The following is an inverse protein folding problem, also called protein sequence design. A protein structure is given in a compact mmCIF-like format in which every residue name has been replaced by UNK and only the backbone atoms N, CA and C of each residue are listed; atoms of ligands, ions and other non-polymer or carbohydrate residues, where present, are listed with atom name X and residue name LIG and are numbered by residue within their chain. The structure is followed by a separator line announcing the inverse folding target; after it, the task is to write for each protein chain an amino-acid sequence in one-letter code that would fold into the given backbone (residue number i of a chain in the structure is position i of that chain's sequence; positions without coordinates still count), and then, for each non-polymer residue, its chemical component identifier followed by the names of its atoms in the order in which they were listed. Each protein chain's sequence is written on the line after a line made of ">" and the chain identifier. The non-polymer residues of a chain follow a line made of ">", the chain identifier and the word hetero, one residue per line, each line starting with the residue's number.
data_IF_434634807645
#
_entry.id   IF_434634807645
#
_cell.length_a   1.000
_cell.length_b   1.000
_cell.length_c   1.000
_cell.angle_alpha   90.00
_cell.angle_beta   90.00
_cell.angle_gamma   90.00
#
_symmetry.space_group_name_H-M   'P 1'
#
loop_
_entity.id
_entity.type
_entity.pdbx_description
1 polymer ?
#
# COMPACT_ATOMS: atom_id res chain seq x y z
N UNK A 1 -17.37 -8.83 16.20
CA UNK A 1 -17.22 -8.60 14.53
C UNK A 1 -15.61 -9.05 14.15
N UNK A 2 -15.65 -9.85 12.87
CA UNK A 2 -14.33 -10.78 12.82
C UNK A 2 -13.06 -9.38 12.06
N UNK A 3 -12.05 -9.52 12.03
CA UNK A 3 -11.32 -8.67 11.14
C UNK A 3 -11.44 -8.60 9.85
N UNK A 4 -11.75 -9.78 9.21
CA UNK A 4 -12.12 -9.65 7.99
C UNK A 4 -13.70 -8.62 7.69
N UNK A 5 -14.27 -8.69 8.99
CA UNK A 5 -15.16 -8.08 8.66
C UNK A 5 -14.88 -6.60 8.35
N UNK A 6 -14.20 -6.03 9.24
CA UNK A 6 -13.86 -4.41 9.51
C UNK A 6 -13.14 -4.12 8.71
N UNK A 7 -12.35 -5.09 7.78
CA UNK A 7 -11.53 -5.20 6.38
C UNK A 7 -12.85 -4.24 5.45
N UNK A 8 -13.47 -5.52 5.22
CA UNK A 8 -14.85 -4.57 4.33
C UNK A 8 -15.67 -3.13 4.55
N UNK A 9 -15.69 -3.32 5.82
CA UNK A 9 -16.52 -2.21 6.14
C UNK A 9 -15.64 -1.38 6.04
N UNK A 10 -14.46 -0.78 6.33
CA UNK A 10 -13.04 0.00 6.21
C UNK A 10 -12.67 0.19 4.67
N UNK A 11 -12.10 -0.73 4.35
CA UNK A 11 -11.48 -0.72 2.70
C UNK A 11 -12.10 -1.13 1.62
N UNK A 12 -13.32 -1.98 1.73
CA UNK A 12 -14.43 -1.90 0.25
C UNK A 12 -15.10 -1.44 0.17
N UNK A 13 -15.36 -0.89 -1.05
CA UNK A 13 -15.97 0.38 -1.40
C UNK A 13 -17.34 -0.49 -2.09
N UNK A 14 -18.52 -0.66 -1.79
CA UNK A 14 -19.36 -0.97 -3.09
C UNK A 14 -20.41 -0.07 -3.99
N UNK A 15 -20.44 -0.25 -4.76
CA UNK A 15 -21.00 0.92 -5.65
C UNK A 15 -23.08 0.71 -5.22
N UNK A 16 -23.50 1.95 -5.13
CA UNK A 16 -25.04 1.89 -5.12
C UNK A 16 -25.44 1.47 -6.04
N UNK A 17 -26.98 0.98 -5.86
CA UNK A 17 -27.83 0.33 -6.23
C UNK A 17 -28.26 1.53 -7.67
N UNK A 18 -27.97 2.65 -7.33
CA UNK A 18 -28.43 3.89 -8.06
C UNK A 18 -26.87 4.65 -8.54
N UNK A 19 -26.06 4.14 -8.54
CA UNK A 19 -25.29 3.99 -9.65
C UNK A 19 -24.47 3.03 -10.53
N UNK A 20 -25.62 1.93 -9.95
CA UNK A 20 -25.12 0.88 -11.03
C UNK A 20 -26.38 1.18 -11.93
N UNK A 21 -27.25 1.53 -12.17
CA UNK A 21 -28.48 2.02 -12.56
C UNK A 21 -28.33 2.93 -13.27
N UNK A 22 -27.66 4.14 -12.87
CA UNK A 22 -27.26 5.26 -13.77
C UNK A 22 -26.06 4.53 -14.69
N UNK A 23 -25.57 3.99 -14.69
CA UNK A 23 -24.28 3.48 -15.72
C UNK A 23 -25.20 2.55 -16.49
N UNK A 24 -26.17 1.40 -16.27
CA UNK A 24 -27.40 1.16 -17.20
C UNK A 24 -27.86 1.50 -17.54
N UNK A 25 -28.38 2.95 -17.83
CA UNK A 25 -29.27 4.37 -18.37
C UNK A 25 -28.24 4.61 -19.47
N UNK A 26 -26.93 5.07 -19.03
CA UNK A 26 -26.26 5.80 -19.83
C UNK A 26 -26.13 5.28 -20.98
N UNK A 27 -26.29 3.58 -20.78
CA UNK A 27 -25.45 2.80 -22.09
C UNK A 27 -26.51 1.94 -22.55
N UNK A 28 -27.95 2.15 -22.18
CA UNK A 28 -29.06 1.40 -22.32
C UNK A 28 -29.75 2.31 -23.74
N UNK A 29 -30.23 1.42 -24.59
CA UNK A 29 -30.54 0.20 -24.81
C UNK A 29 -29.56 -0.44 -25.88
N UNK A 30 -29.29 -1.66 -25.62
CA UNK A 30 -28.21 -1.84 -26.69
C UNK A 30 -28.79 -3.32 -26.90
N UNK A 31 -28.96 -3.84 -28.34
CA UNK A 31 -29.63 -4.84 -29.05
C UNK A 31 -28.13 -6.05 -29.07
N UNK A 32 -26.76 -5.97 -29.82
CA UNK A 32 -25.42 -6.59 -29.85
C UNK A 32 -25.88 -7.28 -28.72
N UNK A 33 -25.65 -8.63 -28.75
CA UNK A 33 -25.46 -9.68 -27.78
C UNK A 33 -24.20 -9.42 -26.65
N UNK A 34 -22.91 -9.67 -28.37
CA UNK A 34 -21.69 -8.92 -27.69
C UNK A 34 -21.52 -7.79 -26.97
N UNK A 35 -21.89 -6.77 -27.15
CA UNK A 35 -22.02 -5.34 -26.18
C UNK A 35 -22.61 -5.50 -25.25
N UNK A 36 -23.37 -6.18 -24.80
CA UNK A 36 -24.49 -6.22 -24.08
C UNK A 36 -23.65 -7.20 -22.60
N UNK A 37 -22.84 -8.31 -23.21
CA UNK A 37 -22.44 -9.20 -22.15
C UNK A 37 -20.75 -8.09 -21.78
N UNK A 38 -20.53 -7.38 -22.26
CA UNK A 38 -18.89 -6.57 -22.32
C UNK A 38 -19.58 -5.61 -21.35
N UNK A 39 -20.43 -4.79 -21.76
CA UNK A 39 -20.83 -3.53 -21.01
C UNK A 39 -21.10 -4.56 -19.44
N UNK A 40 -21.95 -5.46 -18.98
CA UNK A 40 -22.30 -5.95 -18.05
C UNK A 40 -20.70 -6.57 -17.41
N UNK A 41 -20.55 -7.01 -18.14
CA UNK A 41 -18.80 -7.35 -17.02
C UNK A 41 -17.87 -6.12 -17.09
N UNK A 42 -18.14 -4.83 -17.22
CA UNK A 42 -17.48 -3.43 -17.38
C UNK A 42 -18.07 -3.01 -16.30
N UNK A 43 -19.20 -3.37 -15.91
CA UNK A 43 -19.90 -2.50 -14.56
C UNK A 43 -20.04 -3.42 -13.69
N UNK A 44 -20.19 -4.87 -13.39
CA UNK A 44 -19.64 -5.32 -12.40
C UNK A 44 -17.73 -5.80 -11.91
N UNK A 45 -16.56 -5.65 -12.80
CA UNK A 45 -15.40 -5.19 -12.65
C UNK A 45 -15.75 -4.18 -11.53
N UNK A 46 -16.38 -2.83 -11.58
CA UNK A 46 -16.71 -1.60 -11.04
C UNK A 46 -17.38 -1.74 -9.53
N UNK A 47 -18.43 -2.84 -9.42
CA UNK A 47 -19.00 -2.70 -8.36
C UNK A 47 -18.28 -2.87 -7.14
N UNK A 48 -17.54 -3.48 -7.21
CA UNK A 48 -16.55 -3.96 -5.94
C UNK A 48 -15.55 -3.23 -5.79
N UNK A 49 -14.90 -2.10 -5.36
CA UNK A 49 -13.60 -1.72 -4.73
C UNK A 49 -12.65 -1.73 -3.76
N UNK A 50 -11.37 -2.33 -4.36
CA UNK A 50 -10.40 -2.35 -2.48
C UNK A 50 -9.62 -1.70 -2.68
N UNK A 51 -9.81 -0.57 -1.54
CA UNK A 51 -8.71 0.35 -1.41
C UNK A 51 -7.57 0.75 -0.54
N UNK A 52 -6.98 -0.73 -0.31
CA UNK A 52 -6.16 -1.27 0.42
C UNK A 52 -4.73 -1.62 -0.89
N UNK A 53 -3.93 -1.27 -0.99
CA UNK A 53 -3.04 -0.95 -2.25
C UNK A 53 -2.51 -2.49 -2.25
N UNK A 54 -1.97 -3.03 -1.07
CA UNK A 54 -1.13 -4.27 -0.91
C UNK A 54 -1.89 -5.41 -0.92
N UNK A 55 -3.27 -5.55 -0.12
CA UNK A 55 -4.29 -6.43 -0.17
C UNK A 55 -5.26 -6.61 -1.75
N UNK A 56 -5.08 -5.25 -2.53
CA UNK A 56 -5.74 -5.07 -3.91
C UNK A 56 -5.10 -6.25 -4.87
N UNK A 57 -3.88 -6.06 -4.91
CA UNK A 57 -2.67 -6.93 -5.46
C UNK A 57 -2.89 -8.35 -5.28
N UNK A 58 -3.03 -8.62 -3.97
CA UNK A 58 -2.67 -10.42 -3.53
C UNK A 58 -3.63 -11.18 -3.10
N UNK A 59 -5.05 -10.36 -3.78
CA UNK A 59 -6.63 -10.79 -3.29
C UNK A 59 -6.76 -11.07 -5.23
N UNK A 60 -7.18 -12.36 -5.42
CA UNK A 60 -7.63 -12.60 -6.41
C UNK A 60 -9.10 -11.98 -6.58
N UNK A 61 -9.49 -10.99 -7.13
CA UNK A 61 -10.95 -10.14 -7.05
C UNK A 61 -11.58 -10.79 -8.40
N UNK A 62 -11.12 -11.31 -8.97
CA UNK A 62 -10.99 -11.15 -10.23
C UNK A 62 -12.16 -12.36 -10.55
N UNK A 63 -11.26 -13.92 -9.74
CA UNK A 63 -12.13 -15.24 -9.80
C UNK A 63 -12.75 -14.73 -8.88
N UNK A 64 -12.73 -14.93 -7.39
CA UNK A 64 -13.19 -14.14 -6.37
C UNK A 64 -14.90 -13.98 -6.98
N UNK A 65 -14.89 -12.65 -7.65
CA UNK A 65 -16.14 -12.00 -7.76
C UNK A 65 -16.92 -13.18 -8.92
N UNK A 66 -15.98 -13.62 -9.32
CA UNK A 66 -16.74 -14.91 -11.02
C UNK A 66 -17.30 -15.93 -10.55
N UNK A 67 -16.81 -16.26 -8.87
CA UNK A 67 -16.81 -17.37 -8.54
C UNK A 67 -18.40 -17.61 -7.76
N UNK A 68 -18.32 -15.83 -7.40
CA UNK A 68 -20.26 -15.80 -6.37
C UNK A 68 -21.37 -15.93 -6.98
N UNK A 69 -22.13 -16.39 -6.69
CA UNK A 69 -23.50 -16.44 -7.07
C UNK A 69 -24.23 -15.36 -7.74
N UNK A 70 -24.01 -15.00 -6.74
CA UNK A 70 -24.59 -12.82 -6.32
C UNK A 70 -23.77 -12.28 -7.35
N UNK A 71 -22.56 -12.42 -8.20
CA UNK A 71 -21.88 -11.46 -9.26
C UNK A 71 -23.17 -12.11 -10.23
N UNK A 72 -23.03 -13.45 -10.70
CA UNK A 72 -24.04 -14.37 -11.48
C UNK A 72 -25.33 -13.74 -11.79
N UNK A 73 -26.00 -13.61 -10.84
CA UNK A 73 -27.51 -12.85 -10.84
C UNK A 73 -27.66 -11.48 -11.45
N UNK A 74 -26.48 -10.99 -10.50
CA UNK A 74 -26.40 -9.53 -10.48
C UNK A 74 -25.89 -9.18 -12.32
N UNK A 75 -25.30 -9.98 -12.94
CA UNK A 75 -25.04 -9.95 -14.38
C UNK A 75 -26.35 -10.18 -15.05
N UNK A 76 -27.12 -11.17 -15.01
CA UNK A 76 -28.19 -11.11 -15.38
C UNK A 76 -29.18 -10.44 -15.46
N UNK A 77 -29.39 -9.48 -14.19
CA UNK A 77 -29.95 -8.28 -14.15
C UNK A 77 -29.65 -7.37 -15.24
N UNK A 78 -27.95 -7.03 -14.96
CA UNK A 78 -27.72 -6.17 -15.54
C UNK A 78 -27.72 -6.33 -17.51
N UNK A 79 -27.68 -7.36 -17.71
CA UNK A 79 -27.99 -7.73 -18.91
C UNK A 79 -29.57 -7.98 -19.78
N UNK A 80 -30.49 -8.47 -18.78
CA UNK A 80 -31.49 -8.02 -18.84
C UNK A 80 -31.82 -6.73 -19.19
N UNK A 81 -31.70 -5.31 -18.43
CA UNK A 81 -31.80 -4.30 -18.31
C UNK A 81 -30.95 -3.44 -19.26
N UNK A 82 -30.08 -3.74 -19.80
CA UNK A 82 -29.44 -3.14 -20.97
C UNK A 82 -30.32 -3.88 -22.12
N UNK A 83 -30.61 -5.00 -22.28
CA UNK A 83 -31.48 -5.39 -23.33
C UNK A 83 -33.26 -4.52 -23.45
N UNK A 84 -33.53 -4.65 -22.34
CA UNK A 84 -34.76 -4.40 -22.28
C UNK A 84 -35.04 -2.69 -21.59
N UNK A 85 -34.28 -1.77 -21.83
CA UNK A 85 -34.52 -0.79 -21.05
C UNK A 85 -34.93 -0.73 -19.56
N UNK A 86 -35.23 0.29 -18.65
CA UNK A 86 -35.47 0.38 -16.99
C UNK A 86 -37.29 0.21 -17.55
N UNK A 87 -37.76 -0.58 -16.61
CA UNK A 87 -39.02 -0.63 -15.99
C UNK A 87 -39.62 1.41 -15.84
N UNK A 88 -40.60 1.13 -16.73
CA UNK A 88 -41.36 2.75 -16.70
C UNK A 88 -42.01 2.94 -15.45
N UNK A 89 -42.72 2.20 -14.86
CA UNK A 89 -43.46 2.04 -13.85
C UNK A 89 -42.41 1.91 -12.31
N UNK A 90 -43.08 3.21 -11.55
CA UNK A 90 -42.38 3.08 -10.05
C UNK A 90 -41.96 1.82 -9.36
N UNK A 91 -43.10 0.78 -9.32
CA UNK A 91 -43.05 -0.10 -8.49
C UNK A 91 -42.12 -1.19 -8.55
N UNK A 92 -42.15 -0.81 -10.23
CA UNK A 92 -41.09 -2.01 -10.85
C UNK A 92 -39.94 -1.88 -11.03
N UNK A 93 -39.50 -0.61 -10.99
CA UNK A 93 -38.04 0.33 -10.65
C UNK A 93 -37.59 -0.09 -9.27
N UNK A 94 -38.68 0.14 -8.30
CA UNK A 94 -38.66 0.11 -6.61
C UNK A 94 -38.01 -1.29 -6.61
N UNK A 95 -39.00 -2.54 -6.81
CA UNK A 95 -38.57 -3.67 -6.59
C UNK A 95 -37.08 -4.48 -7.31
N UNK A 96 -36.55 -4.09 -8.49
CA UNK A 96 -35.57 -3.78 -8.98
C UNK A 96 -34.33 -3.37 -8.25
N UNK A 97 -34.40 -2.02 -7.70
CA UNK A 97 -33.72 -1.49 -6.61
C UNK A 97 -33.02 -2.70 -5.52
N UNK A 98 -34.44 -2.64 -5.16
CA UNK A 98 -34.23 -3.83 -4.41
C UNK A 98 -33.58 -5.15 -4.21
N UNK A 99 -33.46 -5.90 -5.68
CA UNK A 99 -32.80 -6.88 -6.08
C UNK A 99 -31.78 -6.77 -6.24
N UNK A 100 -31.26 -5.90 -6.85
CA UNK A 100 -29.94 -5.28 -6.99
C UNK A 100 -28.96 -4.66 -5.61
N UNK A 101 -29.73 -4.39 -4.91
CA UNK A 101 -29.09 -4.15 -3.00
C UNK A 101 -29.13 -5.51 -2.54
N UNK A 102 -30.45 -6.29 -2.47
CA UNK A 102 -30.25 -7.54 -1.88
C UNK A 102 -28.52 -8.84 -2.81
N UNK A 103 -28.27 -8.35 -3.97
CA UNK A 103 -27.51 -9.15 -4.45
C UNK A 103 -25.89 -8.42 -4.42
N UNK A 104 -25.90 -7.09 -3.70
CA UNK A 104 -24.52 -6.42 -3.56
C UNK A 104 -24.73 -7.16 -1.87
N UNK A 105 -25.78 -6.94 -0.71
CA UNK A 105 -25.14 -7.36 0.22
C UNK A 105 -24.87 -8.82 0.02
N UNK A 106 -25.60 -9.89 -0.64
CA UNK A 106 -25.35 -10.79 -0.56
C UNK A 106 -23.95 -11.04 -1.35
N UNK A 107 -23.44 -10.18 -2.22
CA UNK A 107 -22.09 -10.48 -2.94
C UNK A 107 -20.94 -9.97 -1.78
N UNK A 108 -21.35 -9.51 -1.19
CA UNK A 108 -20.37 -8.79 0.54
C UNK A 108 -20.46 -9.85 0.94
N UNK A 109 -21.10 -11.00 1.73
CA UNK A 109 -20.59 -11.91 2.29
C UNK A 109 -20.28 -12.68 1.55
N UNK A 110 -20.35 -13.43 0.48
CA UNK A 110 -19.90 -14.35 -0.73
C UNK A 110 -18.53 -14.39 -0.21
N UNK A 111 -18.17 -12.42 -0.72
CA UNK A 111 -16.61 -12.12 -0.91
C UNK A 111 -15.90 -12.52 0.54
N UNK A 112 -16.73 -12.19 1.59
CA UNK A 112 -15.88 -12.37 2.86
C UNK A 112 -15.39 -13.96 3.31
N UNK A 113 -16.72 -14.52 2.66
CA UNK A 113 -16.56 -16.01 3.19
C UNK A 113 -15.42 -16.75 2.24
N UNK A 114 -15.75 -16.28 1.00
CA UNK A 114 -14.27 -16.23 -0.31
C UNK A 114 -12.60 -16.24 -0.29
N UNK A 115 -12.59 -15.19 0.45
CA UNK A 115 -11.30 -14.42 1.31
C UNK A 115 -10.84 -15.33 2.42
N UNK A 116 -12.06 -16.07 3.44
CA UNK A 116 -11.76 -16.65 4.69
C UNK A 116 -11.21 -18.25 4.31
N UNK A 117 -11.96 -18.80 3.48
CA UNK A 117 -12.06 -20.00 2.88
C UNK A 117 -10.77 -20.28 1.63
N UNK A 118 -10.31 -19.23 1.59
CA UNK A 118 -9.06 -19.07 0.45
C UNK A 118 -7.79 -18.92 1.31
N UNK A 119 -7.75 -18.55 2.43
CA UNK A 119 -6.81 -18.46 3.77
C UNK A 119 -6.44 -19.47 4.49
N UNK A 120 -7.77 -20.44 4.57
CA UNK A 120 -7.89 -21.52 5.47
C UNK A 120 -7.35 -22.64 4.60
N UNK A 121 -7.62 -23.08 3.17
CA UNK A 121 -7.02 -23.72 1.81
C UNK A 121 -5.72 -23.86 1.79
N UNK A 122 -4.83 -23.02 2.12
CA UNK A 122 -3.64 -22.74 1.87
C UNK A 122 -3.02 -23.63 2.56
N UNK A 123 -3.51 -24.68 2.84
CA UNK A 123 -2.40 -25.61 3.44
C UNK A 123 -1.23 -26.35 2.67
N UNK A 124 -0.28 -25.79 2.20
CA UNK A 124 1.19 -26.03 1.60
C UNK A 124 1.37 -25.34 0.63
N UNK A 125 2.50 -24.14 0.84
CA UNK A 125 2.88 -23.30 -0.01
C UNK A 125 3.53 -22.62 0.83
N UNK A 126 4.42 -21.16 0.36
CA UNK A 126 5.27 -20.14 0.39
C UNK A 126 4.50 -19.65 2.06
N UNK A 127 5.89 -19.53 2.90
CA UNK A 127 5.94 -18.81 3.96
C UNK A 127 4.25 -17.89 4.06
N UNK A 128 3.53 -17.57 5.07
CA UNK A 128 2.58 -16.59 5.68
C UNK A 128 3.34 -15.22 5.39
N UNK A 129 4.68 -15.35 5.54
CA UNK A 129 5.50 -14.02 5.10
C UNK A 129 5.09 -13.52 3.51
N UNK A 130 4.46 -14.38 2.96
CA UNK A 130 4.24 -14.10 1.11
C UNK A 130 2.74 -14.17 0.95
N UNK A 131 1.99 -14.15 1.92
CA UNK A 131 0.37 -14.16 1.93
C UNK A 131 -0.18 -13.35 3.06
N UNK A 132 -0.65 -12.34 1.26
CA UNK A 132 -2.00 -12.54 0.81
C UNK A 132 -0.97 -12.92 -1.12
N UNK A 133 -1.57 -13.60 -1.78
CA UNK A 133 -1.44 -13.58 -2.93
C UNK A 133 -1.91 -14.70 -3.50
N UNK A 134 -3.08 -14.67 -3.85
CA UNK A 134 -4.11 -15.96 -4.20
C UNK A 134 -3.34 -16.26 -5.71
N UNK A 135 -1.81 -16.62 -6.25
CA UNK A 135 -1.58 -17.23 -7.53
C UNK A 135 -1.08 -18.49 -7.74
N UNK A 136 -1.38 -19.06 -8.07
CA UNK A 136 -1.75 -20.76 -8.70
C UNK A 136 -0.01 -21.60 -8.24
N UNK A 137 -0.48 -22.63 -7.75
CA UNK A 137 0.19 -23.86 -7.54
C UNK A 137 1.98 -24.12 -8.27
N UNK A 138 1.53 -23.46 -9.58
CA UNK A 138 2.24 -24.12 -10.49
C UNK A 138 3.83 -22.65 -10.71
N UNK A 139 3.82 -21.72 -10.11
CA UNK A 139 4.95 -20.76 -10.67
C UNK A 139 5.93 -20.54 -9.07
N UNK A 140 6.14 -21.06 -7.83
CA UNK A 140 6.32 -21.01 -6.84
C UNK A 140 7.32 -21.93 -6.55
N UNK A 141 7.34 -23.24 -7.29
CA UNK A 141 7.91 -24.25 -6.21
C UNK A 141 9.08 -23.56 -5.10
N UNK A 142 8.56 -24.04 -3.61
CA UNK A 142 9.53 -24.19 -2.25
C UNK A 142 11.32 -24.62 -2.77
N UNK A 143 11.63 -22.87 -2.87
CA UNK A 143 13.01 -23.15 -3.12
C UNK A 143 13.89 -23.32 -1.45
N UNK A 144 13.22 -22.98 -0.68
CA UNK A 144 14.11 -23.18 1.01
C UNK A 144 13.45 -23.41 2.09
N UNK A 145 11.57 -23.60 1.94
CA UNK A 145 11.21 -23.93 3.75
C UNK A 145 10.24 -24.73 3.66
N UNK A 146 9.88 -26.32 3.74
CA UNK A 146 8.97 -27.16 3.87
C UNK A 146 8.22 -26.88 5.35
N UNK A 147 7.72 -25.39 5.35
CA UNK A 147 7.12 -24.95 6.60
C UNK A 147 5.69 -25.18 6.40
N UNK A 148 4.78 -25.65 7.34
CA UNK A 148 3.57 -26.30 7.26
C UNK A 148 2.88 -25.71 8.48
N UNK A 149 1.95 -24.69 7.55
CA UNK A 149 1.47 -23.82 8.67
C UNK A 149 -0.23 -24.51 9.16
N UNK A 150 -0.47 -24.35 10.13
CA UNK A 150 -2.20 -24.44 10.76
C UNK A 150 -2.77 -22.80 10.04
N UNK A 151 -4.76 -23.45 10.37
CA UNK A 151 -5.57 -22.62 9.97
C UNK A 151 -5.74 -21.37 10.51
N UNK A 152 -5.46 -21.58 11.89
CA UNK A 152 -5.16 -20.36 12.98
C UNK A 152 -4.31 -19.22 12.07
N UNK A 153 -2.79 -19.95 11.98
CA UNK A 153 -1.52 -18.70 11.59
C UNK A 153 -1.73 -18.48 10.85
N UNK A 154 -2.36 -18.96 9.50
CA UNK A 154 -2.33 -18.22 8.44
C UNK A 154 -3.56 -16.75 8.43
N UNK A 155 -4.49 -17.50 8.78
CA UNK A 155 -5.92 -16.38 9.88
C UNK A 155 -4.85 -15.11 10.07
N UNK A 156 -4.02 -15.75 10.60
CA UNK A 156 -3.61 -14.57 11.90
C UNK A 156 -2.72 -13.47 10.84
N UNK A 157 -1.75 -13.95 10.07
CA UNK A 157 -0.79 -13.05 8.97
C UNK A 157 -1.98 -12.37 7.69
N UNK A 158 -2.87 -12.75 7.39
CA UNK A 158 -3.67 -12.45 6.73
C UNK A 158 -4.43 -11.13 7.13
N UNK A 159 -4.79 -11.46 8.39
CA UNK A 159 -5.44 -9.86 9.49
C UNK A 159 -4.28 -8.97 9.31
N UNK A 160 -3.23 -9.67 9.93
CA UNK A 160 -1.93 -8.61 10.12
C UNK A 160 -1.84 -7.20 8.98
N UNK A 161 -1.83 -8.27 7.71
CA UNK A 161 -2.21 -7.84 5.82
C UNK A 161 -3.21 -6.69 5.96
N UNK A 162 -4.16 -7.14 6.35
CA UNK A 162 -5.71 -6.56 6.17
C UNK A 162 -5.46 -4.82 7.10
N UNK A 163 -5.01 -5.14 8.45
CA UNK A 163 -5.12 -4.47 9.22
C UNK A 163 -4.15 -3.63 9.38
N UNK A 164 -3.07 -3.73 8.33
CA UNK A 164 -1.93 -2.59 8.09
C UNK A 164 -2.23 -1.18 7.43
N UNK A 165 -1.18 -0.42 7.41
CA UNK A 165 -1.57 0.93 6.76
C UNK A 165 -0.35 0.65 5.50
N UNK A 166 -1.09 1.23 4.38
CA UNK A 166 0.11 1.18 3.64
C UNK A 166 0.73 2.48 2.89
N UNK A 167 1.85 2.55 2.72
CA UNK A 167 2.80 3.64 2.23
C UNK A 167 2.92 3.13 0.50
N UNK A 168 2.11 4.28 -0.33
CA UNK A 168 2.28 3.65 -1.54
C UNK A 168 2.06 2.54 -1.99
N UNK A 169 1.89 1.50 -3.21
CA UNK A 169 1.34 0.71 -3.57
C UNK A 169 2.07 -0.91 -2.87
N UNK A 170 3.29 -0.37 -2.67
CA UNK A 170 4.26 -1.22 -2.63
C UNK A 170 4.56 -2.14 -1.03
N UNK A 171 4.30 -0.90 0.33
CA UNK A 171 4.77 -1.19 1.61
C UNK A 171 3.30 -1.68 2.31
N UNK A 172 3.13 -2.11 3.41
CA UNK A 172 2.23 -2.50 4.12
C UNK A 172 3.02 -2.50 5.38
N UNK A 173 2.51 -1.89 6.52
CA UNK A 173 3.26 -1.85 8.14
C UNK A 173 1.89 -1.78 8.82
N UNK A 174 2.17 -3.40 9.79
CA UNK A 174 1.12 -3.65 10.90
C UNK A 174 2.17 -3.46 12.13
N UNK A 175 1.47 -2.76 12.93
CA UNK A 175 1.75 -2.59 13.95
C UNK A 175 0.87 -3.25 15.10
N UNK A 176 1.69 -4.19 16.37
CA UNK A 176 1.32 -5.20 17.07
C UNK A 176 -0.21 -4.56 17.72
N UNK A 177 -0.07 -3.01 18.09
CA UNK A 177 -0.91 -2.00 19.07
C UNK A 177 -2.14 -1.67 18.41
N UNK A 178 -3.06 -2.05 18.84
CA UNK A 178 -4.38 -2.09 18.32
C UNK A 178 -4.85 -0.18 17.92
N UNK A 179 -4.70 0.14 19.53
CA UNK A 179 -4.53 1.31 20.12
C UNK A 179 -3.82 2.47 18.86
N UNK A 180 -2.31 1.87 18.72
CA UNK A 180 -1.48 2.27 17.93
C UNK A 180 -2.26 3.09 16.27
N UNK A 181 -3.06 1.48 15.63
CA UNK A 181 -3.15 1.20 14.49
C UNK A 181 -4.41 2.34 14.26
N UNK A 182 -5.51 2.46 15.59
CA UNK A 182 -6.59 2.93 15.66
C UNK A 182 -6.65 4.69 15.57
N UNK A 183 -5.43 4.96 16.31
CA UNK A 183 -5.04 6.77 16.23
C UNK A 183 -4.71 6.76 14.88
N UNK A 184 -3.71 6.05 14.45
CA UNK A 184 -2.87 6.42 12.67
C UNK A 184 -3.91 6.39 12.29
N UNK A 185 -4.76 5.42 11.64
CA UNK A 185 -5.66 5.67 11.12
C UNK A 185 -7.09 7.01 11.14
N UNK A 186 -6.91 7.30 12.15
CA UNK A 186 -7.97 8.25 12.28
C UNK A 186 -6.89 9.91 12.46
N UNK A 187 -5.56 9.56 12.51
CA UNK A 187 -5.20 10.87 12.05
C UNK A 187 -4.78 11.07 10.17
N UNK A 188 -4.50 9.79 9.45
CA UNK A 188 -4.34 9.74 8.55
C UNK A 188 -5.39 10.46 7.85
N UNK A 189 -6.85 9.88 7.96
CA UNK A 189 -7.68 10.28 7.76
C UNK A 189 -7.92 11.49 7.50
N UNK A 190 -8.20 12.11 8.96
CA UNK A 190 -8.14 13.98 9.22
C UNK A 190 -7.36 14.49 8.15
N UNK A 191 -5.64 14.29 7.76
CA UNK A 191 -4.63 14.80 7.24
C UNK A 191 -5.12 14.67 5.99
N UNK A 192 -4.86 13.38 5.54
CA UNK A 192 -5.06 13.01 4.27
C UNK A 192 -6.33 12.65 3.00
N UNK A 193 -7.46 12.44 4.05
CA UNK A 193 -8.85 12.15 3.73
C UNK A 193 -8.77 10.83 2.99
N UNK A 194 -7.63 9.80 3.78
CA UNK A 194 -7.36 8.42 3.35
C UNK A 194 -6.82 7.58 4.21
N UNK A 195 -6.85 6.49 4.82
CA UNK A 195 -5.94 5.51 5.77
C UNK A 195 -4.75 5.24 5.39
N UNK A 196 -4.46 5.40 4.22
CA UNK A 196 -2.89 5.20 3.42
C UNK A 196 -1.85 6.64 3.02
N UNK A 197 -1.20 6.04 2.93
CA UNK A 197 -0.36 7.37 1.95
C UNK A 197 0.20 7.03 0.46
N UNK A 198 -0.78 7.01 0.08
CA UNK A 198 -0.96 6.93 -1.66
C UNK A 198 -0.34 7.99 -2.49
N UNK A 199 -0.14 7.67 -3.42
CA UNK A 199 -0.25 8.76 -4.50
C UNK A 199 0.48 9.96 -4.62
N UNK A 200 0.08 11.33 -4.95
CA UNK A 200 0.60 12.61 -4.40
C UNK A 200 0.79 12.79 -3.15
N UNK A 201 0.40 11.84 -1.92
CA UNK A 201 0.79 12.09 -0.61
C UNK A 201 1.97 11.18 -0.41
N UNK A 202 2.80 10.28 -1.29
CA UNK A 202 4.11 10.21 -1.23
C UNK A 202 4.93 11.27 -1.27
N UNK A 203 4.88 12.60 -2.39
CA UNK A 203 5.35 13.63 -2.35
C UNK A 203 5.77 14.38 -0.88
N UNK A 204 4.47 14.37 0.03
CA UNK A 204 5.08 14.94 1.61
C UNK A 204 5.44 14.17 2.26
N UNK A 205 5.81 13.12 2.15
CA UNK A 205 7.18 12.34 2.86
C UNK A 205 8.21 12.62 1.96
N UNK A 206 8.18 12.86 0.99
CA UNK A 206 10.01 12.89 0.00
C UNK A 206 9.79 11.83 -0.45
N UNK A 207 9.12 10.87 -0.89
CA UNK A 207 9.35 9.71 -1.92
C UNK A 207 9.39 9.93 -3.14
N UNK A 208 10.49 10.14 -3.56
CA UNK A 208 10.75 10.09 -5.49
C UNK A 208 10.37 9.04 -6.16
N UNK A 209 9.69 9.15 -7.15
CA UNK A 209 8.30 8.30 -7.50
C UNK A 209 9.30 7.44 -8.72
N UNK A 210 9.01 6.24 -8.17
CA UNK A 210 9.84 4.92 -9.22
C UNK A 210 11.32 4.74 -8.89
N UNK A 211 11.90 5.45 -7.73
CA UNK A 211 13.40 4.96 -7.55
C UNK A 211 13.23 4.73 -6.35
N UNK A 212 12.35 5.09 -5.18
CA UNK A 212 12.17 4.96 -3.95
C UNK A 212 11.09 4.21 -3.24
N UNK A 213 10.22 4.15 -4.44
CA UNK A 213 8.90 3.13 -3.87
C UNK A 213 8.79 2.02 -3.58
N UNK A 214 10.19 1.03 -3.85
CA UNK A 214 10.14 -0.25 -3.24
C UNK A 214 11.63 -0.09 -2.21
N UNK A 215 11.67 0.70 -1.90
CA UNK A 215 12.69 0.82 -0.84
C UNK A 215 11.77 0.82 0.98
N UNK A 216 11.65 -0.12 2.03
CA UNK A 216 10.74 -0.13 2.97
C UNK A 216 11.48 0.67 4.00
N UNK A 217 12.45 0.27 4.57
CA UNK A 217 13.26 0.98 5.69
C UNK A 217 13.32 2.83 5.25
N UNK A 218 13.79 3.19 3.95
CA UNK A 218 13.98 4.05 3.66
C UNK A 218 12.71 4.94 3.99
N UNK A 219 11.58 4.04 3.60
CA UNK A 219 10.25 4.95 3.55
C UNK A 219 9.54 5.18 4.69
N UNK A 220 9.82 3.99 5.38
CA UNK A 220 9.80 3.99 6.39
C UNK A 220 10.06 4.73 8.00
N UNK A 221 11.36 5.37 7.05
CA UNK A 221 12.06 6.38 8.17
C UNK A 221 11.75 8.03 7.36
N UNK A 222 11.58 7.98 6.39
CA UNK A 222 10.61 9.33 6.03
C UNK A 222 9.32 9.77 6.74
N UNK A 223 8.62 8.30 6.70
CA UNK A 223 7.14 8.50 7.03
C UNK A 223 7.46 8.87 8.94
N UNK A 224 8.50 8.59 9.69
CA UNK A 224 8.52 8.44 10.93
C UNK A 224 9.29 9.96 11.54
N UNK A 225 10.15 10.22 10.37
CA UNK A 225 10.41 11.99 10.23
C UNK A 225 9.11 12.75 9.93
N UNK A 226 8.18 12.24 8.80
CA UNK A 226 7.36 13.10 8.16
C UNK A 226 6.04 13.55 9.79
N UNK A 227 5.59 12.31 10.38
CA UNK A 227 4.77 12.13 11.57
C UNK A 227 5.08 13.17 12.73
N UNK A 228 6.85 13.40 12.90
CA UNK A 228 7.31 13.97 13.90
C UNK A 228 7.24 15.36 13.69
N UNK A 229 7.87 15.86 12.69
CA UNK A 229 7.63 17.31 12.12
C UNK A 229 6.59 17.47 11.81
N UNK A 230 5.06 16.74 11.39
CA UNK A 230 3.94 17.41 12.33
C UNK A 230 3.51 17.70 14.01
N UNK A 231 4.38 16.77 14.64
CA UNK A 231 3.99 17.01 15.85
C UNK A 231 4.06 18.46 16.71
N UNK A 232 5.63 18.92 16.20
CA UNK A 232 6.48 20.36 16.49
C UNK A 232 4.73 21.72 15.76
N UNK A 233 4.77 21.86 14.72
CA UNK A 233 3.86 22.85 13.99
C UNK A 233 2.60 22.63 14.58
N UNK A 234 1.98 21.63 14.74
CA UNK A 234 0.26 21.54 14.81
C UNK A 234 -0.15 21.78 16.31
N UNK A 235 -1.25 22.36 15.68
CA UNK A 235 -2.39 22.55 17.25
C UNK A 235 -2.48 21.19 17.85
N UNK A 236 -2.47 20.06 16.88
CA UNK A 236 -2.51 18.59 17.84
C UNK A 236 -1.11 17.74 17.79
N UNK A 237 -0.25 18.82 18.71
CA UNK A 237 0.65 17.92 19.31
C UNK A 237 0.24 16.85 19.97
N UNK A 238 -0.70 17.37 21.22
CA UNK A 238 -0.92 16.20 21.93
C UNK A 238 -1.28 15.10 21.65
N UNK A 239 -2.06 14.76 20.55
CA UNK A 239 -2.70 13.22 19.41
C UNK A 239 -1.57 12.84 19.12
N UNK A 240 -0.73 13.39 18.42
CA UNK A 240 0.19 13.06 17.42
C UNK A 240 1.88 12.69 18.53
N UNK A 241 2.24 13.61 19.88
CA UNK A 241 2.51 13.19 20.59
C UNK A 241 2.39 11.81 21.18
N UNK A 242 0.92 11.44 21.69
CA UNK A 242 0.29 9.70 21.80
C UNK A 242 1.12 8.72 20.71
N UNK A 243 0.78 9.19 19.80
CA UNK A 243 0.85 8.30 18.42
C UNK A 243 2.55 7.92 18.63
N UNK A 244 3.29 8.95 19.09
CA UNK A 244 4.69 8.83 18.90
C UNK A 244 5.20 8.02 19.66
N UNK A 245 4.95 8.13 20.98
CA UNK A 245 4.97 7.48 21.89
C UNK A 245 4.58 5.49 21.97
N UNK A 246 3.29 5.61 21.07
CA UNK A 246 2.67 4.64 21.25
C UNK A 246 3.72 3.65 19.93
N UNK A 247 4.11 4.63 18.96
CA UNK A 247 5.26 3.54 18.19
C UNK A 247 6.62 3.39 18.53
N UNK A 248 7.26 4.27 19.53
CA UNK A 248 8.04 4.20 20.11
C UNK A 248 7.87 2.44 20.79
N UNK A 249 6.79 2.32 21.85
CA UNK A 249 6.71 1.16 22.37
C UNK A 249 6.57 -0.46 21.40
N UNK A 250 6.21 -0.06 20.70
CA UNK A 250 5.28 -1.04 19.65
C UNK A 250 6.01 -1.57 18.36
N UNK A 251 6.21 -3.19 18.45
CA UNK A 251 6.87 -3.61 17.61
C UNK A 251 6.01 -3.86 16.21
N UNK A 252 6.15 -3.89 15.19
CA UNK A 252 5.29 -4.07 13.91
C UNK A 252 6.28 -5.34 13.05
N UNK A 253 5.59 -5.08 11.45
CA UNK A 253 6.09 -5.91 10.63
C UNK A 253 5.78 -5.13 9.41
N UNK A 254 6.76 -4.87 8.34
CA UNK A 254 6.95 -5.03 7.11
C UNK A 254 6.14 -5.78 6.29
N UNK A 255 5.27 -5.28 5.54
CA UNK A 255 5.22 -6.35 4.40
C UNK A 255 5.62 -6.07 2.94
N UNK A 256 6.35 -6.23 2.40
CA UNK A 256 6.61 -6.00 1.19
C UNK A 256 6.18 -6.52 0.17
N UNK A 257 5.97 -5.77 -1.37
CA UNK A 257 5.22 -6.59 -2.27
C UNK A 257 4.70 -6.21 -3.58
N UNK A 258 6.19 -5.81 -4.27
CA UNK A 258 6.59 -5.42 -5.26
C UNK A 258 5.46 -5.57 -6.79
N UNK A 259 5.46 -4.82 -6.97
CA UNK A 259 3.99 -5.69 -8.89
C UNK A 259 4.85 -5.63 -9.78
N UNK A 260 6.48 -6.06 -9.90
CA UNK A 260 6.93 -6.70 -10.98
C UNK A 260 7.73 -7.72 -10.48
N UNK A 261 8.08 -7.98 -9.39
CA UNK A 261 8.88 -8.99 -9.07
C UNK A 261 8.33 -9.91 -7.73
N UNK A 262 7.60 -10.61 -8.41
CA UNK A 262 6.66 -11.16 -6.62
C UNK A 262 8.01 -12.04 -5.67
N UNK A 263 9.25 -12.66 -6.70
CA UNK A 263 10.22 -13.18 -5.84
C UNK A 263 10.81 -12.66 -4.85
N UNK A 264 10.84 -11.07 -4.63
CA UNK A 264 11.33 -9.98 -3.82
C UNK A 264 9.91 -10.05 -2.71
N UNK A 265 8.67 -10.64 -2.75
CA UNK A 265 7.82 -10.26 -1.54
C UNK A 265 8.66 -10.87 -0.05
N UNK A 266 8.40 -10.25 0.78
CA UNK A 266 9.55 -10.60 2.09
C UNK A 266 8.44 -9.48 3.59
N UNK A 267 8.48 -10.00 3.88
CA UNK A 267 7.74 -9.78 5.83
C UNK A 267 9.36 -9.70 6.86
N UNK A 268 9.44 -8.59 6.46
CA UNK A 268 10.22 -7.97 7.37
C UNK A 268 9.72 -7.20 8.62
N UNK A 269 10.44 -7.85 10.20
CA UNK A 269 9.95 -7.37 11.51
C UNK A 269 10.57 -6.58 11.76
N UNK A 270 9.58 -5.27 12.52
CA UNK A 270 10.04 -4.28 12.87
C UNK A 270 10.53 -4.12 14.56
N UNK A 271 11.34 -3.70 14.91
CA UNK A 271 11.39 -4.54 16.21
C UNK A 271 10.95 -2.71 16.98
N UNK A 272 11.04 -2.70 18.53
CA UNK A 272 10.66 -1.31 19.25
C UNK A 272 11.42 -0.81 18.86
N UNK A 273 11.35 0.58 18.72
CA UNK A 273 11.65 1.70 17.77
C UNK A 273 12.19 2.83 19.15
N UNK A 274 12.27 2.05 20.47
CA UNK A 274 12.87 3.28 21.50
C UNK A 274 14.19 3.63 21.40
N UNK A 275 14.94 2.87 21.32
CA UNK A 275 16.23 3.22 20.90
C UNK A 275 16.25 4.19 19.77
N UNK A 276 15.95 3.71 18.89
CA UNK A 276 15.54 4.63 17.49
C UNK A 276 14.85 6.47 18.02
N UNK A 277 14.20 6.65 18.45
CA UNK A 277 13.68 7.47 19.05
C UNK A 277 14.27 8.19 20.17
N UNK A 278 15.07 7.56 21.22
CA UNK A 278 16.38 8.36 21.82
C UNK A 278 17.49 8.53 21.47
N UNK A 279 17.74 8.35 20.32
CA UNK A 279 18.87 8.89 20.27
C UNK A 279 18.99 9.32 18.62
N UNK A 280 17.62 9.26 17.86
CA UNK A 280 17.65 9.95 16.67
C UNK A 280 16.16 10.89 16.59
N UNK A 281 15.22 10.40 17.05
CA UNK A 281 14.10 11.35 16.36
C UNK A 281 13.86 11.78 17.37
N UNK A 282 13.76 11.89 18.78
CA UNK A 282 13.71 12.99 19.93
C UNK A 282 14.57 14.17 20.02
N UNK A 283 15.62 14.13 19.38
CA UNK A 283 16.95 14.73 19.73
C UNK A 283 16.79 15.89 18.32
N UNK A 284 16.54 17.00 18.65
CA UNK A 284 16.15 17.89 17.86
C UNK A 284 17.12 17.86 16.43
N UNK A 285 19.12 18.47 17.31
CA UNK A 285 20.08 18.47 16.27
C UNK A 285 20.24 16.97 15.06
N UNK A 286 20.06 16.12 16.11
CA UNK A 286 20.19 14.58 15.05
C UNK A 286 19.13 14.30 14.24
N UNK A 287 17.99 14.99 14.70
CA UNK A 287 16.49 14.62 13.56
C UNK A 287 16.79 15.75 12.44
N UNK A 288 17.24 16.83 12.59
CA UNK A 288 17.28 18.21 11.89
C UNK A 288 18.35 17.56 10.76
N UNK A 289 19.77 16.91 11.25
CA UNK A 289 20.31 16.15 10.26
C UNK A 289 19.83 15.37 9.39
N UNK A 290 19.24 14.25 10.03
CA UNK A 290 18.40 12.95 9.25
C UNK A 290 17.30 14.24 8.04
N UNK A 291 16.50 15.02 8.32
CA UNK A 291 15.51 15.72 7.36
C UNK A 291 16.28 16.61 6.80
N UNK A 292 17.69 16.98 6.90
CA UNK A 292 18.53 17.39 5.99
C UNK A 292 19.02 16.58 4.96
N UNK A 293 19.14 15.46 5.40
CA UNK A 293 19.39 14.48 4.61
C UNK A 293 18.44 14.01 3.23
N UNK A 294 17.76 13.46 3.69
CA UNK A 294 16.46 13.20 3.22
C UNK A 294 15.90 14.79 1.83
N UNK A 295 16.14 15.92 2.64
CA UNK A 295 16.05 16.85 1.98
C UNK A 295 17.12 17.33 0.59
N UNK A 296 18.20 16.92 0.69
CA UNK A 296 19.15 17.35 -0.12
C UNK A 296 19.08 15.85 -0.83
N UNK A 297 19.03 14.81 -0.48
CA UNK A 297 19.34 14.11 -1.46
C UNK A 297 18.15 13.53 -2.62
N UNK A 298 16.89 13.68 -1.84
CA UNK A 298 15.64 14.34 -2.96
C UNK A 298 15.39 14.97 -4.16
N UNK A 299 15.95 16.24 -3.56
CA UNK A 299 16.56 17.40 -4.18
C UNK A 299 17.59 17.29 -5.66
N UNK A 300 18.40 16.57 -5.52
CA UNK A 300 19.42 16.23 -5.95
C UNK A 300 19.09 14.78 -6.72
N UNK A 301 18.43 14.40 -6.46
CA UNK A 301 18.02 12.98 -7.52
C UNK A 301 16.97 13.75 -8.97
N UNK A 302 16.35 14.73 -8.31
CA UNK A 302 15.40 15.41 -9.03
C UNK A 302 16.63 16.27 -9.80
N UNK A 303 17.66 17.14 -9.77
CA UNK A 303 18.73 17.69 -10.49
C UNK A 303 19.28 16.52 -11.61
N UNK A 304 19.43 15.71 -10.98
CA UNK A 304 20.27 15.14 -11.80
C UNK A 304 19.86 14.04 -12.61
N UNK A 305 18.45 14.02 -12.95
CA UNK A 305 17.37 13.57 -13.62
C UNK A 305 17.23 14.84 -14.72
N UNK A 306 17.23 15.98 -14.23
CA UNK A 306 16.69 17.49 -15.38
C UNK A 306 18.13 17.11 -15.81
N UNK A 307 18.93 17.09 -15.48
CA UNK A 307 20.65 17.41 -16.21
C UNK A 307 20.88 15.91 -17.26
N UNK A 308 20.48 15.11 -17.00
CA UNK A 308 20.69 14.11 -17.65
C UNK A 308 19.71 13.55 -18.45
N UNK A 309 18.67 14.61 -18.41
CA UNK A 309 17.58 14.56 -19.72
C UNK A 309 17.94 15.53 -20.70
N UNK A 310 18.64 16.52 -20.35
CA UNK A 310 19.22 17.48 -21.49
C UNK A 310 20.52 16.81 -22.44
N UNK A 311 21.18 15.75 -21.46
CA UNK A 311 22.15 15.08 -21.96
C UNK A 311 21.79 13.79 -22.64
N UNK A 312 20.61 13.64 -22.88
CA UNK A 312 19.85 12.15 -23.13
C UNK A 312 20.23 10.61 -22.50
N UNK A 313 20.72 10.98 -21.10
CA UNK A 313 21.41 9.86 -20.66
C UNK A 313 20.25 9.76 -19.36
N UNK A 314 18.72 10.21 -19.37
CA UNK A 314 18.34 9.89 -18.36
C UNK A 314 17.87 8.44 -17.73
N UNK A 315 17.87 7.37 -18.89
CA UNK A 315 17.33 6.22 -18.19
C UNK A 315 18.98 5.47 -17.55
N UNK A 316 19.83 6.04 -17.82
CA UNK A 316 21.59 5.60 -17.07
C UNK A 316 21.42 6.27 -15.51
N UNK A 317 21.34 7.74 -15.59
CA UNK A 317 20.92 8.52 -14.35
C UNK A 317 20.08 7.52 -13.35
N UNK A 318 18.89 6.94 -14.03
CA UNK A 318 17.63 6.19 -13.43
C UNK A 318 18.43 5.17 -12.44
N UNK A 319 19.08 4.61 -13.23
CA UNK A 319 19.98 3.21 -12.62
C UNK A 319 20.90 3.63 -11.52
N UNK A 320 21.28 4.56 -11.92
CA UNK A 320 22.29 4.89 -10.78
C UNK A 320 21.73 5.78 -9.57
N UNK A 321 20.48 6.13 -9.71
CA UNK A 321 19.66 6.87 -8.72
C UNK A 321 18.97 5.77 -7.94
N UNK A 322 18.66 4.57 -8.81
CA UNK A 322 18.48 3.33 -8.14
C UNK A 322 19.10 2.49 -6.97
N UNK A 323 20.49 2.70 -7.25
CA UNK A 323 21.42 2.37 -6.77
C UNK A 323 22.00 3.31 -5.64
N UNK A 324 21.59 4.13 -5.01
CA UNK A 324 21.80 5.49 -4.89
C UNK A 324 20.31 5.35 -3.48
N UNK A 325 19.05 4.79 -4.11
CA UNK A 325 18.28 4.83 -3.33
C UNK A 325 18.17 3.15 -2.47
N UNK A 326 19.10 2.24 -2.88
CA UNK A 326 19.27 0.59 -2.05
C UNK A 326 20.46 1.28 -1.18
N UNK A 327 21.64 2.07 -1.48
CA UNK A 327 22.42 2.75 -0.35
C UNK A 327 21.90 3.27 0.51
N UNK A 328 20.46 4.40 0.30
CA UNK A 328 20.28 5.11 1.68
C UNK A 328 18.64 4.05 2.20
N UNK A 329 18.01 2.82 1.61
CA UNK A 329 17.61 1.94 2.40
C UNK A 329 18.33 1.10 3.34
N UNK A 330 19.45 0.87 2.78
CA UNK A 330 20.54 -0.13 3.85
C UNK A 330 20.77 0.92 4.95
N UNK A 331 20.89 2.22 4.48
CA UNK A 331 21.51 2.96 5.86
C UNK A 331 20.06 3.20 6.78
N UNK A 332 19.20 3.58 6.23
CA UNK A 332 17.34 3.44 6.79
C UNK A 332 17.47 2.43 7.68
N UNK A 333 18.02 1.00 7.28
CA UNK A 333 17.49 -0.52 7.95
C UNK A 333 18.77 -0.42 9.18
N UNK A 334 19.75 -0.35 8.81
CA UNK A 334 20.90 -0.22 9.69
C UNK A 334 20.55 1.08 11.18
N UNK A 335 20.02 2.11 10.93
CA UNK A 335 20.00 2.86 11.95
C UNK A 335 18.59 2.78 12.37
N UNK A 336 18.10 2.19 11.90
CA UNK A 336 16.11 1.91 12.78
C UNK A 336 16.61 0.30 13.55
N UNK A 337 17.79 -0.37 12.66
CA UNK A 337 17.41 -1.35 13.81
C UNK A 337 18.82 -1.72 15.09
N UNK A 338 19.59 -0.52 14.80
CA UNK A 338 20.83 -0.36 15.62
C UNK A 338 20.82 0.57 16.34
N UNK A 339 20.38 1.88 15.78
CA UNK A 339 20.22 3.01 16.50
C UNK A 339 21.50 3.90 16.26
N UNK A 340 22.70 3.19 15.95
CA UNK A 340 24.09 3.86 15.04
C UNK A 340 24.16 3.88 13.74
N UNK A 341 25.04 4.98 13.44
CA UNK A 341 25.79 5.03 11.88
C UNK A 341 26.50 4.45 11.78
N UNK A 342 25.91 3.37 10.16
CA UNK A 342 27.11 2.41 9.80
C UNK A 342 27.51 3.12 8.71
N UNK A 343 29.00 3.59 8.40
CA UNK A 343 29.55 3.81 7.87
C UNK A 343 29.76 3.64 6.28
N UNK A 344 29.65 2.07 6.04
CA UNK A 344 29.83 1.69 5.11
C UNK A 344 28.34 1.93 4.13
N UNK A 345 27.15 1.91 4.23
CA UNK A 345 26.35 2.35 3.78
C UNK A 345 26.43 3.99 3.36
N UNK A 346 26.76 4.72 4.17
CA UNK A 346 26.99 6.31 4.33
C UNK A 346 28.69 6.41 3.25
N UNK A 347 28.97 5.52 3.13
CA UNK A 347 30.30 6.01 1.81
C UNK A 347 29.49 5.81 0.92
N UNK A 348 29.32 4.83 0.61
CA UNK A 348 28.38 4.24 -1.00
C UNK A 348 27.26 5.33 -1.12
N UNK A 349 26.60 6.00 -0.24
CA UNK A 349 25.60 6.98 -0.43
C UNK A 349 26.81 8.17 -1.19
N UNK A 350 27.62 8.69 -0.81
CA UNK A 350 28.48 9.95 -0.67
C UNK A 350 29.49 9.31 -1.75
N UNK A 351 29.72 8.36 -2.44
CA UNK A 351 30.39 7.79 -3.35
C UNK A 351 29.65 8.34 -5.07
N UNK A 352 28.74 7.69 -4.84
CA UNK A 352 27.33 7.76 -5.85
C UNK A 352 26.83 9.58 -6.16
N UNK A 353 26.68 9.92 -5.23
CA UNK A 353 26.71 11.41 -5.31
C UNK A 353 27.55 12.01 -5.61
N UNK A 354 28.90 12.12 -5.41
CA UNK A 354 29.85 12.67 -6.30
C UNK A 354 30.21 12.02 -7.15
N UNK A 355 29.64 11.13 -7.69
CA UNK A 355 29.97 10.52 -9.18
C UNK A 355 28.67 11.08 -10.17
N UNK A 356 27.98 11.02 -10.07
CA UNK A 356 26.37 11.85 -10.00
C UNK A 356 26.86 13.17 -10.33
N UNK A 357 27.24 13.87 -9.39
CA UNK A 357 27.53 15.08 -9.13
C UNK A 357 28.10 15.59 -10.75
N UNK A 358 30.04 14.92 -10.76
CA UNK A 358 30.54 15.06 -11.75
C UNK A 358 30.39 14.75 -13.20
N UNK A 359 29.82 14.07 -12.98
CA UNK A 359 28.95 13.10 -14.77
C UNK A 359 27.82 14.17 -15.23
N UNK A 360 26.67 14.62 -13.87
CA UNK A 360 26.17 15.60 -14.67
C UNK A 360 25.94 17.14 -14.53
N UNK A 361 27.33 17.67 -13.45
CA UNK A 361 27.16 18.56 -13.86
C UNK A 361 26.12 19.93 -12.64
N UNK A 362 25.92 19.00 -11.64
CA UNK A 362 24.92 19.13 -10.58
C UNK A 362 25.74 19.31 -9.51
N UNK A 363 25.30 20.45 -8.54
CA UNK A 363 25.66 20.46 -7.32
C UNK A 363 25.55 19.67 -6.14
N UNK A 364 26.57 18.99 -5.55
CA UNK A 364 26.02 18.00 -4.20
C UNK A 364 26.28 18.93 -2.90
N UNK A 365 25.13 18.68 -2.26
CA UNK A 365 25.32 19.44 -1.03
C UNK A 365 24.92 18.40 0.32
N UNK A 366 26.43 18.41 0.33
CA UNK A 366 26.74 16.93 1.66
C UNK A 366 26.81 17.35 3.20
N UNK A 367 26.20 18.48 3.64
CA UNK A 367 26.49 19.43 4.59
C UNK A 367 26.10 18.66 6.32
N UNK A 368 24.85 17.77 5.40
CA UNK A 368 24.85 16.49 6.72
C UNK A 368 25.65 15.89 7.63
N UNK A 369 26.56 15.40 6.71
CA UNK A 369 27.70 14.67 6.99
C UNK A 369 27.98 14.62 8.12
N UNK A 370 28.54 15.93 8.31
CA UNK A 370 29.44 16.42 9.31
C UNK A 370 28.79 16.21 10.74
N UNK A 371 27.62 16.21 10.73
CA UNK A 371 26.75 16.23 11.70
C UNK A 371 26.08 14.90 11.80
N UNK A 372 25.93 13.45 11.42
CA UNK A 372 25.98 12.87 11.27
C UNK A 372 26.57 11.45 12.45
N UNK A 373 28.13 11.96 12.70
CA UNK A 373 28.63 10.96 13.84
C UNK A 373 28.41 11.62 15.20
#
# INVERSE_FOLDING_TARGET
>A
MTEIEKFFEWEITFKSSNDIIEKIESNAPVTEKEKVKNIAKSIISEVCKCNHPVANKLIDWGNLKGRAKNTKRLRQIIETLLTKSLPSKPDERLKMVKEIDSCIKGLNKELMEGIEQKIKSAKKGISPLHVPGSVTHDEARNLYLEESYNDQALLQSAHRVLSSICIGDDIAIYFASDELRDALNEDLRRTLGLRHVVDENLLNLKVYPRIEEDKPYLIFMKFLLWLRGRAEVSEEKKRLSRILDLLRETEGTIFFTPDRERMKYSTIPLPKLDAFFLYWLDIEERRRVLVQMRNELYRFMDDVLNSAGKVGERKKAKNELELLAVAYDIFSRELIRSSFIVHEPVRRIVDIVVELSLRYGVSANLHFLRNLT
#
